data_IF_744001212875
#
_entry.id   IF_744001212875
#
_cell.length_a   1.000
_cell.length_b   1.000
_cell.length_c   1.000
_cell.angle_alpha   90.00
_cell.angle_beta   90.00
_cell.angle_gamma   90.00
#
_symmetry.space_group_name_H-M   'P 1'
#
loop_
_entity.id
_entity.type
_entity.pdbx_description
1 polymer ?
#
# COMPACT_ATOMS: atom_id res chain seq x y z
N UNK A 1 -16.14 44.27 19.41
CA UNK A 1 -16.18 44.49 17.88
C UNK A 1 -15.26 44.12 17.27
N UNK A 2 -14.49 43.26 16.94
CA UNK A 2 -13.21 42.46 16.36
C UNK A 2 -13.74 41.51 14.97
N UNK A 3 -13.73 42.24 14.10
CA UNK A 3 -14.12 41.30 12.73
C UNK A 3 -12.95 40.45 12.54
N UNK A 4 -13.56 38.78 12.45
CA UNK A 4 -12.87 37.78 12.45
C UNK A 4 -13.14 37.68 10.43
N UNK A 5 -11.82 37.58 10.42
CA UNK A 5 -11.69 37.11 8.88
C UNK A 5 -11.86 36.28 8.83
N UNK A 6 -13.46 35.90 7.70
CA UNK A 6 -13.22 34.09 7.32
C UNK A 6 -12.58 34.03 6.06
N UNK A 7 -11.61 32.89 6.23
CA UNK A 7 -10.84 32.29 5.28
C UNK A 7 -11.84 31.43 3.96
N UNK A 8 -12.30 31.68 2.83
CA UNK A 8 -13.41 31.07 2.29
C UNK A 8 -12.37 29.87 1.43
N UNK A 9 -12.58 29.23 1.63
CA UNK A 9 -11.82 28.18 1.15
C UNK A 9 -12.67 27.62 -0.79
N UNK A 10 -12.50 28.05 -1.67
CA UNK A 10 -12.70 28.47 -2.53
C UNK A 10 -12.62 26.45 -3.41
N UNK A 11 -12.98 25.26 -3.26
CA UNK A 11 -12.99 24.18 -3.81
C UNK A 11 -12.85 24.51 -5.12
N UNK A 12 -12.41 24.79 -6.27
CA UNK A 12 -12.29 24.73 -7.69
C UNK A 12 -12.95 22.95 -7.88
N UNK A 13 -14.14 22.44 -8.35
CA UNK A 13 -14.19 21.36 -9.22
C UNK A 13 -13.41 21.35 -10.77
N UNK A 14 -12.25 21.51 -10.65
CA UNK A 14 -11.28 20.93 -12.36
C UNK A 14 -12.07 19.68 -13.05
N UNK A 15 -13.16 19.86 -13.08
CA UNK A 15 -13.57 19.10 -14.27
C UNK A 15 -12.61 18.91 -15.62
N UNK A 16 -11.41 17.89 -15.18
CA UNK A 16 -10.45 18.11 -16.46
C UNK A 16 -10.68 16.97 -17.14
N UNK A 17 -11.63 17.75 -18.59
CA UNK A 17 -11.82 17.25 -19.95
C UNK A 17 -10.29 16.71 -20.04
N UNK A 18 -10.24 15.29 -20.20
CA UNK A 18 -9.02 14.54 -21.27
C UNK A 18 -9.04 15.01 -22.13
N UNK A 19 -8.69 16.66 -22.48
CA UNK A 19 -8.24 16.76 -23.93
C UNK A 19 -7.19 16.05 -24.23
N UNK A 20 -7.50 15.40 -25.25
CA UNK A 20 -6.48 13.94 -25.28
C UNK A 20 -5.12 14.31 -25.56
N UNK A 21 -4.34 13.64 -24.54
CA UNK A 21 -2.94 13.85 -24.29
C UNK A 21 -2.19 12.82 -25.71
N UNK A 22 -1.75 13.63 -26.39
CA UNK A 22 -0.92 13.58 -27.39
C UNK A 22 0.07 12.77 -27.13
N UNK A 23 0.45 10.95 -27.60
CA UNK A 23 1.60 10.52 -27.71
C UNK A 23 2.31 11.36 -27.82
N UNK A 24 3.89 11.59 -26.91
CA UNK A 24 4.92 12.46 -27.23
C UNK A 24 5.67 11.45 -28.33
N UNK A 25 6.13 11.97 -29.67
CA UNK A 25 6.99 11.47 -30.30
C UNK A 25 8.53 10.05 -29.74
N UNK A 26 8.20 8.89 -29.87
CA UNK A 26 9.80 8.19 -29.30
C UNK A 26 11.10 9.19 -29.96
N UNK A 27 11.55 8.63 -29.10
CA UNK A 27 13.24 8.95 -29.44
C UNK A 27 13.90 7.91 -29.08
N UNK A 28 14.86 7.47 -30.07
CA UNK A 28 16.18 6.80 -30.30
C UNK A 28 16.55 7.02 -28.91
N UNK A 29 17.15 5.77 -28.45
CA UNK A 29 18.07 5.60 -27.19
C UNK A 29 18.54 4.30 -26.90
N UNK A 30 19.85 4.47 -25.96
CA UNK A 30 20.50 3.46 -25.67
C UNK A 30 20.06 2.21 -24.55
N UNK A 31 20.42 1.03 -24.77
CA UNK A 31 20.31 0.21 -23.93
C UNK A 31 20.14 0.64 -22.61
N UNK A 32 20.08 -0.37 -21.47
CA UNK A 32 19.94 -0.17 -20.09
C UNK A 32 21.86 -1.07 -19.98
N UNK A 33 22.43 -0.15 -19.46
CA UNK A 33 24.00 -0.49 -19.47
C UNK A 33 24.45 -0.64 -18.06
N UNK A 34 23.57 -1.84 -17.36
CA UNK A 34 23.45 -1.43 -16.03
C UNK A 34 24.62 -2.61 -16.13
N UNK A 35 25.84 -2.17 -14.35
CA UNK A 35 26.85 -2.84 -14.38
C UNK A 35 28.53 -2.63 -15.00
N UNK A 36 28.38 -2.18 -16.23
CA UNK A 36 29.42 -1.15 -16.67
C UNK A 36 29.86 -0.09 -15.56
N UNK A 37 31.33 -0.37 -15.84
CA UNK A 37 32.08 0.81 -14.58
C UNK A 37 31.77 1.73 -14.99
N UNK A 38 31.86 2.47 -16.30
CA UNK A 38 31.36 3.65 -16.26
C UNK A 38 30.09 4.39 -16.61
N UNK A 39 29.02 2.98 -16.17
CA UNK A 39 27.14 3.24 -16.40
C UNK A 39 27.02 4.20 -15.11
N UNK A 40 26.34 5.25 -15.62
CA UNK A 40 25.38 6.22 -14.42
C UNK A 40 24.22 5.02 -14.73
N UNK A 41 23.64 3.99 -15.14
CA UNK A 41 22.64 3.81 -15.11
C UNK A 41 22.21 2.65 -13.79
N UNK A 42 21.61 2.59 -12.92
CA UNK A 42 21.42 1.66 -11.90
C UNK A 42 19.64 1.04 -12.03
N UNK A 43 19.57 -0.16 -10.90
CA UNK A 43 18.30 -1.05 -10.92
C UNK A 43 17.81 0.01 -9.77
N UNK A 44 16.73 -0.17 -9.56
CA UNK A 44 16.20 0.16 -8.76
C UNK A 44 15.03 -0.55 -7.93
N UNK A 45 15.73 -1.16 -6.40
CA UNK A 45 14.83 -1.89 -5.69
C UNK A 45 14.65 -1.35 -4.50
N UNK A 46 14.39 -0.25 -4.53
CA UNK A 46 14.40 1.18 -2.93
C UNK A 46 12.62 1.31 -3.71
N UNK A 47 11.82 1.02 -4.13
CA UNK A 47 10.76 1.90 -5.10
C UNK A 47 10.70 3.12 -5.32
N UNK A 48 11.40 3.78 -5.41
CA UNK A 48 11.41 5.04 -6.63
C UNK A 48 10.47 5.59 -7.54
N UNK A 49 10.82 4.37 -8.15
CA UNK A 49 10.09 4.45 -9.66
C UNK A 49 9.23 3.07 -9.75
N UNK A 50 8.34 2.87 -9.88
CA UNK A 50 7.31 1.67 -10.12
C UNK A 50 6.66 1.76 -11.51
N UNK A 51 6.94 0.52 -12.35
CA UNK A 51 5.66 0.32 -13.65
C UNK A 51 4.40 -1.07 -12.73
N UNK A 52 3.45 0.09 -12.67
CA UNK A 52 2.61 -0.97 -11.96
C UNK A 52 1.67 -1.40 -13.09
N UNK A 53 1.71 -1.16 -14.50
CA UNK A 53 1.05 -1.91 -15.58
C UNK A 53 1.43 -1.02 -16.89
N UNK A 54 1.10 -1.77 -17.69
CA UNK A 54 0.80 -1.51 -19.13
C UNK A 54 0.17 -2.55 -19.74
N UNK A 55 -0.56 -1.67 -20.75
CA UNK A 55 -1.33 -2.82 -21.86
C UNK A 55 -2.05 -1.60 -23.07
N UNK A 56 -3.19 -1.99 -23.58
CA UNK A 56 -3.74 -1.49 -24.32
C UNK A 56 -4.79 -1.35 -24.13
N UNK A 57 -5.36 -0.11 -24.07
CA UNK A 57 -6.87 0.77 -23.71
C UNK A 57 -8.24 -0.32 -24.94
N UNK A 58 -8.99 -0.38 -24.02
CA UNK A 58 -10.19 -0.36 -25.14
C UNK A 58 -10.82 1.34 -25.06
N UNK A 59 -11.35 1.30 -26.59
CA UNK A 59 -11.70 2.90 -26.87
C UNK A 59 -12.90 1.89 -27.57
N UNK A 60 -14.37 2.92 -27.66
CA UNK A 60 -15.32 2.93 -28.14
C UNK A 60 -15.17 4.09 -29.41
N UNK A 61 -14.34 3.47 -30.14
CA UNK A 61 -14.71 4.35 -31.73
C UNK A 61 -16.02 4.26 -32.62
N UNK A 62 -16.59 4.82 -32.57
CA UNK A 62 -17.80 5.14 -33.67
C UNK A 62 -18.71 3.56 -33.41
N UNK A 63 -19.05 3.25 -32.22
CA UNK A 63 -20.01 1.96 -31.46
C UNK A 63 -19.25 0.90 -31.96
N UNK A 64 -18.12 0.56 -32.37
CA UNK A 64 -17.27 -0.43 -32.27
C UNK A 64 -15.98 -0.78 -31.05
N UNK A 65 -16.01 -1.69 -30.01
CA UNK A 65 -14.89 -1.48 -29.09
C UNK A 65 -14.30 -2.54 -29.85
N UNK A 66 -12.35 -1.53 -29.56
CA UNK A 66 -11.21 -1.49 -30.18
C UNK A 66 -10.56 -1.51 -29.42
N UNK A 67 -9.00 -1.45 -29.79
CA UNK A 67 -7.97 -0.40 -29.14
C UNK A 67 -7.46 0.53 -29.39
N UNK A 68 -6.90 1.38 -28.40
CA UNK A 68 -6.47 2.97 -28.99
C UNK A 68 -5.83 2.66 -30.14
N UNK A 69 -5.23 3.31 -31.60
CA UNK A 69 -4.21 3.70 -32.21
C UNK A 69 -3.98 4.72 -32.72
N UNK A 70 -2.53 4.91 -32.93
CA UNK A 70 -2.17 5.78 -34.07
C UNK A 70 -1.82 5.74 -35.09
N UNK A 71 -1.91 6.61 -35.31
CA UNK A 71 -2.18 6.31 -37.12
C UNK A 71 -1.68 7.63 -37.78
N UNK A 72 -0.38 7.11 -38.21
CA UNK A 72 0.33 8.27 -39.18
C UNK A 72 0.70 8.05 -40.49
N UNK A 73 -0.85 8.72 -41.31
CA UNK A 73 -1.58 8.80 -43.00
C UNK A 73 -1.86 7.32 -42.58
N UNK A 74 -1.62 6.41 -43.53
CA UNK A 74 -2.61 4.92 -43.53
C UNK A 74 -1.72 3.44 -42.72
N UNK A 75 -0.71 4.20 -41.68
CA UNK A 75 -0.18 2.52 -40.92
C UNK A 75 -0.74 3.53 -39.45
N UNK A 76 -1.02 2.57 -39.20
CA UNK A 76 -1.56 2.59 -37.82
C UNK A 76 -1.19 1.40 -36.89
N UNK A 77 -0.39 1.82 -35.45
CA UNK A 77 0.31 1.19 -34.27
C UNK A 77 -1.02 1.06 -33.32
N UNK A 78 -1.07 0.21 -32.80
CA UNK A 78 -1.58 0.20 -31.07
C UNK A 78 -0.85 0.98 -30.54
N UNK A 79 -1.38 1.66 -29.42
CA UNK A 79 -1.44 2.26 -28.30
C UNK A 79 -1.11 1.47 -26.79
N UNK A 80 -0.31 1.48 -26.43
CA UNK A 80 -0.27 1.18 -24.82
C UNK A 80 0.55 2.14 -24.28
N UNK A 81 -0.84 1.66 -22.91
CA UNK A 81 -0.58 2.77 -21.99
C UNK A 81 -0.07 2.07 -20.68
N UNK A 82 1.29 3.01 -20.11
CA UNK A 82 2.33 2.40 -19.14
C UNK A 82 1.46 3.44 -17.69
N UNK A 83 0.97 2.72 -16.55
CA UNK A 83 1.03 3.66 -15.63
C UNK A 83 2.14 3.38 -14.71
N UNK A 84 2.97 4.58 -14.46
CA UNK A 84 4.08 4.58 -13.38
C UNK A 84 3.85 5.19 -11.86
N UNK A 85 4.42 4.99 -11.23
CA UNK A 85 4.33 5.40 -10.07
C UNK A 85 5.90 6.02 -9.31
N UNK A 86 5.92 7.25 -9.07
CA UNK A 86 7.48 7.70 -8.39
C UNK A 86 7.29 7.92 -7.30
N UNK A 87 8.05 7.47 -6.42
CA UNK A 87 7.82 8.32 -5.08
C UNK A 87 7.61 9.40 -4.55
N UNK A 88 7.37 10.06 -3.45
CA UNK A 88 7.28 11.09 -3.30
C UNK A 88 8.83 12.58 -2.85
N UNK A 89 9.47 11.29 -2.55
CA UNK A 89 10.62 11.60 -1.62
C UNK A 89 11.62 12.14 -3.14
N UNK A 90 11.61 11.58 -4.08
CA UNK A 90 12.12 11.95 -5.54
C UNK A 90 11.64 13.41 -6.04
N UNK A 91 12.91 13.79 -6.14
CA UNK A 91 12.98 15.59 -6.96
C UNK A 91 12.27 15.44 -7.72
N UNK A 92 11.57 16.70 -7.77
CA UNK A 92 10.14 17.06 -9.00
C UNK A 92 10.72 16.96 -10.40
N UNK A 93 12.09 17.73 -10.36
CA UNK A 93 12.58 17.71 -11.41
C UNK A 93 13.42 16.80 -12.43
N UNK A 94 12.98 15.76 -12.59
CA UNK A 94 13.26 14.41 -12.70
C UNK A 94 12.11 13.81 -13.72
N UNK A 95 13.05 13.44 -14.72
CA UNK A 95 12.24 13.09 -15.74
C UNK A 95 11.85 11.71 -15.41
N UNK A 96 10.36 11.23 -16.10
CA UNK A 96 9.74 9.89 -15.81
C UNK A 96 9.64 9.52 -17.28
N UNK A 97 10.41 8.52 -17.87
CA UNK A 97 10.44 7.77 -18.98
C UNK A 97 10.05 6.09 -19.27
N UNK A 98 9.94 6.18 -19.95
CA UNK A 98 9.66 4.36 -20.72
C UNK A 98 10.76 4.07 -21.92
N UNK A 99 11.34 2.83 -21.23
CA UNK A 99 12.60 2.63 -22.94
C UNK A 99 11.54 1.32 -22.97
N UNK A 100 11.57 1.57 -24.37
CA UNK A 100 10.99 0.05 -24.99
C UNK A 100 11.71 -0.18 -26.01
N UNK A 101 11.49 -1.77 -26.70
CA UNK A 101 11.97 -2.06 -28.19
C UNK A 101 11.21 -3.87 -28.26
N UNK A 102 10.85 -3.37 -29.86
CA UNK A 102 10.69 -5.01 -30.28
C UNK A 102 11.78 -6.07 -30.00
N UNK A 103 11.70 -7.50 -29.77
CA UNK A 103 13.20 -8.01 -29.46
C UNK A 103 13.60 -8.19 -30.59
N UNK A 104 13.06 -7.76 -31.99
CA UNK A 104 13.38 -8.00 -33.17
C UNK A 104 13.94 -6.55 -33.82
N UNK A 105 14.36 -5.97 -33.30
CA UNK A 105 14.49 -4.21 -33.43
C UNK A 105 15.80 -4.30 -32.19
N UNK A 106 16.65 -4.78 -32.91
CA UNK A 106 18.18 -3.77 -32.09
C UNK A 106 18.36 -2.76 -31.26
N UNK A 107 17.18 -1.48 -31.97
CA UNK A 107 17.14 -0.17 -31.79
C UNK A 107 16.27 -0.11 -30.54
N UNK A 108 16.59 0.54 -29.25
CA UNK A 108 15.99 0.70 -28.81
C UNK A 108 15.32 2.38 -28.42
N UNK A 109 13.82 2.57 -28.05
CA UNK A 109 13.25 3.78 -27.91
C UNK A 109 12.73 4.31 -26.85
N UNK A 110 12.36 5.39 -26.62
CA UNK A 110 12.00 5.89 -25.11
C UNK A 110 11.35 7.22 -25.72
N UNK A 111 9.69 6.93 -24.72
CA UNK A 111 8.55 7.90 -24.54
C UNK A 111 8.87 8.92 -22.96
N UNK A 112 8.44 9.98 -23.36
CA UNK A 112 8.49 10.75 -22.03
C UNK A 112 6.71 10.37 -21.36
N UNK A 113 6.90 10.06 -19.90
CA UNK A 113 5.59 10.03 -19.11
C UNK A 113 5.08 11.13 -19.13
N UNK A 114 3.98 11.54 -18.46
CA UNK A 114 3.04 12.72 -17.68
C UNK A 114 1.85 12.41 -16.63
N UNK A 115 2.10 13.25 -15.74
CA UNK A 115 1.77 13.01 -14.41
C UNK A 115 0.30 13.03 -14.53
N UNK A 116 -0.98 12.11 -14.02
CA UNK A 116 -1.88 11.76 -14.29
C UNK A 116 -2.66 13.04 -13.01
N UNK A 117 -2.36 13.05 -12.36
CA UNK A 117 -3.18 14.23 -10.85
C UNK A 117 -3.48 12.95 -10.28
N UNK A 118 -3.72 11.38 -10.21
CA UNK A 118 -4.31 10.32 -9.68
C UNK A 118 -3.21 10.66 -7.60
N UNK A 119 -4.09 10.78 -7.39
CA UNK A 119 -3.28 10.35 -5.64
C UNK A 119 -3.17 9.23 -5.69
N UNK A 120 -2.10 8.58 -5.33
CA UNK A 120 -1.56 7.44 -4.47
C UNK A 120 -0.66 7.99 -3.52
N UNK A 121 -0.82 6.67 -2.47
CA UNK A 121 -0.39 7.22 -1.24
C UNK A 121 1.15 6.70 -1.31
N UNK A 122 1.99 7.82 -0.94
CA UNK A 122 3.09 7.93 -0.98
C UNK A 122 3.93 8.25 -2.48
N UNK A 123 3.09 7.99 -3.82
CA UNK A 123 3.77 8.06 -5.04
C UNK A 123 3.18 9.37 -5.22
N UNK A 124 3.72 9.79 -6.47
CA UNK A 124 3.17 11.12 -7.68
C UNK A 124 3.04 9.46 -9.22
N UNK A 125 1.33 9.59 -9.53
CA UNK A 125 1.34 8.69 -10.31
C UNK A 125 1.49 9.30 -11.70
N UNK A 126 2.14 9.14 -13.14
CA UNK A 126 2.53 9.12 -14.36
C UNK A 126 1.99 8.23 -14.96
N UNK A 127 1.76 9.10 -16.41
CA UNK A 127 0.99 7.59 -17.27
C UNK A 127 2.15 7.82 -18.91
N UNK A 128 2.35 6.79 -19.89
CA UNK A 128 3.32 7.05 -20.48
C UNK A 128 2.77 6.14 -21.85
N UNK A 129 1.92 7.13 -23.12
CA UNK A 129 1.48 6.59 -24.23
C UNK A 129 3.04 5.82 -25.13
N UNK A 130 2.71 4.71 -25.59
CA UNK A 130 4.20 3.88 -26.79
C UNK A 130 3.13 3.26 -27.64
N UNK A 131 4.03 3.54 -28.61
CA UNK A 131 3.35 3.44 -29.99
C UNK A 131 4.15 3.59 -30.98
N UNK A 132 4.56 4.24 -31.24
CA UNK A 132 6.18 4.42 -32.38
C UNK A 132 6.81 3.09 -32.10
N UNK A 133 7.26 2.87 -33.75
CA UNK A 133 8.38 1.22 -33.50
C UNK A 133 7.88 0.35 -33.29
N UNK A 134 6.44 0.08 -32.88
CA UNK A 134 5.72 -0.72 -32.29
C UNK A 134 4.68 -1.72 -33.50
N UNK A 135 4.21 -2.69 -33.53
CA UNK A 135 3.41 -2.96 -34.40
C UNK A 135 1.86 -2.73 -34.33
N UNK A 136 0.77 -2.79 -35.43
CA UNK A 136 -0.75 -2.40 -35.37
C UNK A 136 -1.06 -3.52 -35.85
N UNK A 137 -2.36 -3.16 -35.71
CA UNK A 137 -3.54 -4.22 -36.09
C UNK A 137 -3.38 -5.31 -37.29
N UNK A 138 -2.34 -4.81 -38.73
CA UNK A 138 -2.38 -5.08 -39.52
C UNK A 138 -1.24 -6.46 -39.35
N UNK A 139 -0.36 -6.20 -38.41
CA UNK A 139 0.96 -6.84 -38.40
C UNK A 139 0.64 -7.58 -37.08
N UNK A 140 -0.11 -7.76 -36.65
CA UNK A 140 -0.34 -8.47 -35.03
C UNK A 140 -0.02 -9.71 -35.36
N UNK A 141 0.81 -10.63 -35.09
CA UNK A 141 1.65 -12.15 -35.15
C UNK A 141 2.07 -12.67 -34.39
N UNK A 142 2.74 -14.12 -34.00
CA UNK A 142 3.29 -15.09 -33.49
C UNK A 142 4.50 -14.74 -33.20
N UNK A 143 5.32 -14.62 -32.29
CA UNK A 143 6.96 -14.03 -31.97
C UNK A 143 6.88 -12.36 -32.14
N UNK A 144 6.01 -11.93 -31.90
CA UNK A 144 6.38 -10.64 -31.61
C UNK A 144 6.44 -10.71 -29.88
N UNK A 145 7.16 -9.96 -29.39
CA UNK A 145 7.65 -9.46 -27.91
C UNK A 145 8.39 -8.10 -27.46
N UNK A 146 7.55 -7.74 -27.34
CA UNK A 146 8.08 -6.18 -26.66
C UNK A 146 8.63 -6.02 -24.77
N UNK A 147 10.00 -5.96 -25.23
CA UNK A 147 10.74 -5.11 -23.86
C UNK A 147 10.49 -4.03 -23.36
N UNK A 148 10.07 -3.74 -22.23
CA UNK A 148 10.27 -2.68 -22.13
C UNK A 148 10.78 -2.19 -20.25
N UNK A 149 10.82 -1.14 -19.54
CA UNK A 149 11.25 -0.62 -18.37
C UNK A 149 10.45 0.34 -17.68
N UNK A 150 10.31 1.12 -16.62
CA UNK A 150 9.94 2.63 -16.08
C UNK A 150 11.89 2.94 -15.69
N UNK A 151 11.57 3.97 -15.87
CA UNK A 151 12.86 4.39 -15.74
C UNK A 151 12.88 6.11 -15.29
N UNK A 152 13.49 6.77 -14.54
CA UNK A 152 14.04 7.99 -13.83
C UNK A 152 15.02 8.47 -14.54
N UNK A 153 15.08 9.71 -15.50
CA UNK A 153 16.22 10.22 -15.74
C UNK A 153 16.66 11.40 -14.85
N UNK A 154 17.84 11.68 -14.26
CA UNK A 154 18.15 12.92 -13.43
C UNK A 154 18.99 13.91 -14.40
N UNK A 155 19.13 15.30 -13.85
CA UNK A 155 19.88 16.14 -15.11
C UNK A 155 21.38 15.93 -14.85
N UNK A 156 22.02 15.40 -14.20
CA UNK A 156 23.16 14.62 -14.37
C UNK A 156 23.56 13.49 -15.57
N UNK A 157 22.15 13.05 -16.49
CA UNK A 157 22.26 11.99 -17.24
C UNK A 157 22.20 10.65 -16.33
N UNK A 158 21.96 10.80 -15.72
CA UNK A 158 22.46 9.16 -14.32
C UNK A 158 20.33 8.69 -14.97
N UNK A 159 20.69 7.26 -14.90
CA UNK A 159 19.27 6.70 -14.95
C UNK A 159 19.21 5.64 -13.92
N UNK A 160 17.52 5.63 -13.65
CA UNK A 160 17.05 4.30 -12.50
C UNK A 160 16.17 3.91 -12.85
N UNK A 161 16.42 2.47 -13.42
CA UNK A 161 15.32 1.70 -13.71
C UNK A 161 14.62 1.16 -12.93
N UNK A 162 13.38 0.78 -13.18
CA UNK A 162 12.18 -0.03 -12.28
C UNK A 162 13.13 -1.61 -12.44
N UNK A 163 13.17 -2.24 -11.33
CA UNK A 163 13.34 -3.44 -11.15
C UNK A 163 12.62 -4.26 -9.79
N UNK A 164 11.56 -3.34 -9.30
CA UNK A 164 11.16 -3.72 -7.79
C UNK A 164 9.72 -4.85 -8.39
N UNK A 165 9.62 -5.59 -9.39
CA UNK A 165 8.96 -6.58 -9.66
C UNK A 165 9.72 -8.09 -10.06
N UNK A 166 10.88 -7.76 -10.98
CA UNK A 166 11.74 -8.52 -11.56
C UNK A 166 13.25 -9.27 -10.56
N UNK A 167 13.19 -10.47 -10.58
CA UNK A 167 14.29 -10.38 -9.80
C UNK A 167 16.10 -10.30 -10.06
N UNK A 168 16.13 -9.95 -11.79
CA UNK A 168 17.63 -9.92 -12.15
C UNK A 168 17.37 -8.49 -12.31
N UNK A 169 18.54 -7.60 -11.88
CA UNK A 169 19.12 -6.21 -12.43
C UNK A 169 18.69 -6.10 -14.05
N UNK A 170 19.08 -7.25 -14.77
CA UNK A 170 18.78 -7.50 -16.37
C UNK A 170 17.50 -7.70 -17.09
N UNK A 171 16.30 -7.74 -16.13
CA UNK A 171 15.25 -8.04 -16.79
C UNK A 171 14.49 -7.17 -16.76
N UNK A 172 13.81 -7.52 -18.31
CA UNK A 172 12.17 -6.19 -18.59
C UNK A 172 11.16 -6.75 -18.50
N UNK A 173 10.41 -6.01 -18.22
CA UNK A 173 8.34 -6.80 -18.94
C UNK A 173 8.72 -6.92 -20.10
N UNK A 174 8.46 -8.25 -20.42
CA UNK A 174 7.81 -8.76 -21.30
C UNK A 174 6.66 -9.06 -21.91
N UNK A 175 6.00 -8.02 -22.97
CA UNK A 175 4.73 -8.44 -23.34
C UNK A 175 4.66 -9.39 -24.99
N UNK A 176 4.03 -10.17 -24.45
CA UNK A 176 3.59 -11.19 -25.02
C UNK A 176 2.41 -11.20 -25.67
N UNK A 177 1.84 -12.69 -27.08
CA UNK A 177 0.22 -12.87 -27.37
C UNK A 177 0.00 -13.37 -26.10
N UNK A 178 0.40 -14.10 -25.67
CA UNK A 178 -0.07 -14.99 -24.36
C UNK A 178 -0.25 -14.33 -23.32
N UNK A 179 0.15 -12.86 -22.86
CA UNK A 179 -0.18 -11.92 -21.79
C UNK A 179 -1.06 -10.80 -22.88
N UNK A 180 -1.63 -11.48 -23.56
CA UNK A 180 -2.18 -10.70 -24.69
C UNK A 180 -1.75 -8.86 -24.78
N UNK A 181 -0.39 -8.90 -24.51
CA UNK A 181 0.85 -7.26 -24.63
C UNK A 181 0.07 -6.77 -23.94
N UNK A 182 -0.14 -7.26 -22.34
CA UNK A 182 -0.35 -6.80 -21.43
C UNK A 182 0.48 -7.24 -19.77
N UNK A 183 0.64 -6.40 -18.88
CA UNK A 183 1.33 -6.90 -17.86
C UNK A 183 0.86 -6.08 -16.91
N UNK A 184 0.47 -6.16 -15.06
CA UNK A 184 0.02 -5.93 -13.74
C UNK A 184 0.97 -5.84 -13.27
N UNK A 185 1.86 -5.61 -12.60
CA UNK A 185 3.14 -5.44 -11.27
C UNK A 185 2.55 -5.13 -10.22
N UNK A 186 2.54 -5.60 -9.17
CA UNK A 186 1.79 -5.87 -7.98
C UNK A 186 3.34 -5.08 -6.85
N UNK A 187 4.35 -5.15 -7.27
CA UNK A 187 5.09 -4.69 -5.98
C UNK A 187 5.35 -3.35 -5.27
N UNK A 188 6.12 -3.14 -4.48
CA UNK A 188 6.18 -1.24 -3.69
C UNK A 188 4.91 -0.82 -3.52
N UNK A 189 3.87 -1.73 -3.02
CA UNK A 189 2.84 -1.05 -2.32
C UNK A 189 3.42 -0.21 -1.36
N UNK A 190 2.58 0.80 -0.76
CA UNK A 190 2.86 1.90 0.30
C UNK A 190 2.39 0.88 1.25
N UNK A 191 2.93 1.22 3.01
CA UNK A 191 2.53 0.61 3.91
C UNK A 191 1.08 1.47 4.21
N UNK A 192 0.69 0.47 4.34
CA UNK A 192 -0.98 1.53 4.29
C UNK A 192 -1.70 0.61 5.94
N UNK A 193 -1.85 1.04 6.81
CA UNK A 193 -3.07 0.80 8.04
C UNK A 193 -3.93 1.53 7.99
N UNK A 194 -5.07 0.57 7.95
CA UNK A 194 -6.50 0.98 8.23
C UNK A 194 -7.02 1.22 10.14
N UNK A 195 -7.70 1.98 9.76
CA UNK A 195 -8.49 1.83 11.38
C UNK A 195 -10.25 2.23 11.32
N UNK A 196 -10.74 0.90 11.35
CA UNK A 196 -11.97 0.75 11.12
C UNK A 196 -13.05 1.03 12.33
N UNK A 197 -14.00 1.75 12.70
CA UNK A 197 -14.75 2.58 13.50
C UNK A 197 -16.05 2.08 13.03
N UNK A 198 -16.39 1.16 13.58
CA UNK A 198 -17.74 0.83 13.17
C UNK A 198 -19.34 1.40 14.21
N UNK A 199 -20.54 1.07 13.59
CA UNK A 199 -21.32 1.71 14.08
C UNK A 199 -21.46 1.21 15.83
N UNK A 200 -21.29 -0.08 15.97
CA UNK A 200 -21.78 -0.69 17.50
C UNK A 200 -20.41 -0.14 18.40
N UNK A 201 -19.66 0.92 18.29
CA UNK A 201 -18.50 1.37 19.14
C UNK A 201 -16.89 0.79 19.09
N UNK A 202 -16.99 -0.01 18.18
CA UNK A 202 -16.13 -1.27 18.32
C UNK A 202 -14.94 -0.51 16.98
N UNK A 203 -13.49 -0.99 17.19
CA UNK A 203 -12.98 -0.42 16.71
C UNK A 203 -11.71 -1.73 15.77
N UNK A 204 -11.49 -2.11 15.00
CA UNK A 204 -10.62 -2.82 14.10
C UNK A 204 -9.55 -2.44 13.59
N UNK A 205 -8.17 -2.72 13.36
CA UNK A 205 -7.11 -2.42 12.99
C UNK A 205 -6.55 -3.15 11.86
N UNK A 206 -6.68 -2.96 10.55
CA UNK A 206 -5.59 -4.05 9.56
C UNK A 206 -4.27 -3.24 9.03
N UNK A 207 -3.50 -4.11 8.56
CA UNK A 207 -2.65 -3.88 7.90
C UNK A 207 -1.61 -3.13 9.19
N UNK A 208 -0.42 -3.05 8.80
CA UNK A 208 0.69 -2.20 10.48
C UNK A 208 0.20 -0.68 9.87
N UNK A 209 0.49 -0.01 11.05
CA UNK A 209 0.20 1.39 11.25
C UNK A 209 2.25 1.37 11.26
N UNK A 210 2.67 2.06 10.54
CA UNK A 210 4.18 1.93 10.77
C UNK A 210 4.52 3.49 10.05
N UNK A 211 5.83 3.73 10.98
CA UNK A 211 6.34 5.04 10.69
C UNK A 211 6.87 5.49 9.42
N UNK A 212 6.74 6.51 8.19
CA UNK A 212 6.33 6.84 7.47
C UNK A 212 5.65 6.69 6.27
N UNK A 213 4.83 5.51 6.84
CA UNK A 213 3.53 5.08 6.01
C UNK A 213 2.62 5.64 6.05
N UNK A 214 1.13 5.45 5.47
CA UNK A 214 -0.08 6.02 5.60
C UNK A 214 -1.17 5.09 7.06
N UNK A 215 -1.93 6.31 7.32
CA UNK A 215 -3.07 5.21 7.72
C UNK A 215 -3.80 5.94 7.36
N UNK A 216 -5.11 5.44 7.16
CA UNK A 216 -6.75 5.60 6.62
C UNK A 216 -7.58 5.03 7.85
N UNK A 217 -8.33 6.25 8.05
CA UNK A 217 -9.56 6.11 8.85
C UNK A 217 -10.66 5.84 8.27
N UNK A 218 -11.33 4.69 8.31
CA UNK A 218 -12.79 4.63 8.25
C UNK A 218 -13.83 4.80 9.04
N UNK A 219 -14.57 5.89 8.82
CA UNK A 219 -15.40 6.12 10.08
C UNK A 219 -16.73 6.06 9.71
N UNK A 220 -17.59 5.03 10.52
CA UNK A 220 -19.13 5.06 10.29
C UNK A 220 -20.02 6.07 10.66
N UNK A 221 -20.71 6.99 10.31
CA UNK A 221 -21.16 7.94 10.28
C UNK A 221 -22.16 7.69 11.56
N UNK A 222 -22.70 6.57 11.86
CA UNK A 222 -24.04 6.32 12.31
C UNK A 222 -23.46 6.41 13.90
N UNK A 223 -21.87 5.96 14.64
CA UNK A 223 -21.64 6.86 15.39
C UNK A 223 -21.54 8.00 16.28
N UNK A 224 -21.77 9.05 15.33
CA UNK A 224 -22.34 10.14 15.59
C UNK A 224 -23.44 11.25 14.74
N UNK A 225 -24.41 10.66 15.34
CA UNK A 225 -25.80 11.02 14.19
C UNK A 225 -26.46 11.99 14.81
N UNK A 226 -25.95 12.95 16.04
CA UNK A 226 -26.49 14.29 16.60
C UNK A 226 -25.80 15.25 15.48
N UNK A 227 -26.37 16.28 15.53
CA UNK A 227 -25.48 18.05 15.21
C UNK A 227 -25.56 17.79 13.41
N UNK A 228 -26.56 17.23 12.80
CA UNK A 228 -26.56 17.07 11.24
C UNK A 228 -27.68 17.70 10.97
N UNK A 229 -27.84 18.99 10.53
CA UNK A 229 -28.58 19.89 10.43
C UNK A 229 -28.79 20.42 8.86
N UNK A 230 -29.49 21.00 8.31
CA UNK A 230 -29.52 21.73 6.96
C UNK A 230 -29.91 23.15 6.80
N UNK A 231 -29.47 23.83 5.81
CA UNK A 231 -29.64 24.98 5.62
C UNK A 231 -30.57 24.95 3.89
N UNK A 232 -31.52 25.68 4.11
CA UNK A 232 -32.30 25.67 3.00
C UNK A 232 -32.51 24.69 2.35
N UNK A 233 -32.53 23.07 2.73
CA UNK A 233 -32.62 21.61 2.37
C UNK A 233 -31.57 21.86 1.94
N UNK A 234 -30.40 21.82 2.23
CA UNK A 234 -28.62 21.12 1.87
C UNK A 234 -28.15 21.08 3.26
N UNK A 235 -27.67 19.84 3.24
CA UNK A 235 -26.93 19.13 4.58
C UNK A 235 -25.98 20.66 5.00
N UNK A 236 -25.62 21.34 5.95
CA UNK A 236 -24.47 22.07 6.06
C UNK A 236 -23.90 21.32 8.07
N UNK A 237 -23.99 20.00 7.99
CA UNK A 237 -22.90 19.37 9.45
C UNK A 237 -21.90 18.67 8.55
N UNK A 238 -20.55 18.75 9.31
CA UNK A 238 -19.31 17.66 9.12
C UNK A 238 -18.57 16.81 10.14
N UNK A 239 -18.54 15.59 10.02
CA UNK A 239 -17.68 14.96 10.60
C UNK A 239 -16.27 15.26 10.74
N UNK A 240 -15.48 15.64 11.06
CA UNK A 240 -14.26 15.64 11.21
C UNK A 240 -13.06 14.85 11.93
N UNK A 241 -12.36 14.17 11.54
CA UNK A 241 -11.15 12.98 12.26
C UNK A 241 -10.43 13.92 12.70
N UNK A 242 -10.00 13.65 13.68
CA UNK A 242 -8.76 14.84 14.28
C UNK A 242 -7.51 13.41 15.08
N UNK A 243 -6.29 13.59 14.56
CA UNK A 243 -5.58 12.89 14.86
C UNK A 243 -4.39 13.56 15.35
N UNK A 244 -3.67 13.13 16.41
CA UNK A 244 -2.11 13.57 16.99
C UNK A 244 -1.05 12.56 17.39
N UNK A 245 -0.58 12.36 16.32
CA UNK A 245 0.68 11.75 16.40
C UNK A 245 1.99 11.57 17.75
N UNK A 246 1.70 10.92 18.15
CA UNK A 246 2.96 11.02 19.63
C UNK A 246 4.04 10.62 19.52
N UNK A 247 5.29 10.93 19.82
CA UNK A 247 5.28 12.06 20.74
C UNK A 247 5.70 13.30 20.23
N UNK A 248 5.89 13.50 18.81
CA UNK A 248 6.04 14.49 18.31
C UNK A 248 4.89 15.72 18.41
N UNK A 249 3.52 15.14 18.77
CA UNK A 249 2.52 16.03 18.01
C UNK A 249 1.87 16.50 17.66
N UNK A 250 2.24 16.05 16.60
CA UNK A 250 2.20 16.52 14.86
C UNK A 250 0.19 16.31 14.87
N UNK A 251 -0.39 17.72 14.92
CA UNK A 251 -1.99 17.12 14.43
C UNK A 251 -2.31 17.09 13.24
N UNK A 252 -3.86 16.88 12.84
CA UNK A 252 -3.97 16.76 11.28
C UNK A 252 -5.40 16.62 11.50
N UNK A 253 -6.13 16.93 10.73
CA UNK A 253 -7.72 16.99 10.81
C UNK A 253 -8.38 17.03 9.30
N UNK A 254 -9.18 15.87 9.12
CA UNK A 254 -10.32 15.74 7.94
C UNK A 254 -11.54 15.11 7.82
N UNK A 255 -12.11 15.69 7.11
CA UNK A 255 -13.33 15.23 6.72
C UNK A 255 -13.76 13.42 6.78
N UNK A 256 -14.46 12.83 7.46
CA UNK A 256 -14.36 11.49 7.27
C UNK A 256 -16.37 11.32 6.11
N UNK A 257 -16.59 12.58 5.96
CA UNK A 257 -17.88 12.43 5.29
C UNK A 257 -17.76 13.07 3.62
N UNK A 258 -18.44 12.70 2.79
CA UNK A 258 -18.93 12.84 1.20
C UNK A 258 -20.37 12.97 1.02
N UNK A 259 -20.62 13.79 0.32
CA UNK A 259 -22.10 14.29 0.20
C UNK A 259 -22.35 13.59 -1.20
N UNK A 260 -23.13 12.62 -1.12
CA UNK A 260 -23.91 11.97 -2.83
C UNK A 260 -24.10 13.39 -3.21
N UNK A 261 -24.09 13.21 -4.53
CA UNK A 261 -24.13 13.98 -5.97
C UNK A 261 -25.02 13.31 -6.48
N UNK A 262 -26.03 14.62 -7.03
CA UNK A 262 -27.43 14.41 -8.29
C UNK A 262 -27.10 15.35 -9.07
N UNK A 263 -26.58 15.07 -10.26
CA UNK A 263 -26.28 16.06 -11.62
C UNK A 263 -25.28 17.42 -11.70
N UNK A 264 -24.37 16.84 -10.23
CA UNK A 264 -23.55 17.59 -9.74
C UNK A 264 -23.73 18.70 -8.50
N UNK A 265 -25.41 18.63 -7.85
CA UNK A 265 -25.67 18.94 -7.06
C UNK A 265 -25.77 18.29 -5.36
N UNK A 266 -24.74 18.72 -4.52
CA UNK A 266 -25.14 17.64 -3.03
C UNK A 266 -26.47 17.64 -2.72
N UNK A 267 -27.01 16.28 -2.19
CA UNK A 267 -27.86 15.94 -1.68
C UNK A 267 -27.72 15.85 -0.14
N UNK A 268 -28.91 15.74 0.44
CA UNK A 268 -29.16 15.32 2.20
C UNK A 268 -28.31 14.24 2.33
N UNK A 269 -28.08 13.35 1.48
CA UNK A 269 -27.06 12.14 2.33
C UNK A 269 -25.85 12.27 2.13
N UNK A 270 -25.62 11.70 2.73
CA UNK A 270 -24.10 11.29 2.96
C UNK A 270 -23.93 10.06 3.51
N UNK A 271 -22.07 9.45 2.73
CA UNK A 271 -21.70 8.29 2.74
C UNK A 271 -20.16 8.59 3.58
N UNK A 272 -19.97 7.35 3.91
CA UNK A 272 -18.62 7.35 4.98
C UNK A 272 -17.84 8.02 3.85
N UNK A 273 -16.92 8.63 3.42
CA UNK A 273 -15.27 8.78 3.16
C UNK A 273 -14.04 8.52 3.93
N UNK A 274 -13.24 7.38 3.52
CA UNK A 274 -11.76 7.62 4.55
C UNK A 274 -11.44 8.68 4.49
N UNK A 275 -10.59 9.13 5.47
CA UNK A 275 -9.36 10.07 5.53
C UNK A 275 -8.32 9.40 5.94
N UNK A 276 -7.36 9.87 4.63
CA UNK A 276 -5.80 9.40 4.76
C UNK A 276 -4.85 11.10 5.44
N UNK A 277 -3.91 9.99 5.87
CA UNK A 277 -2.59 11.04 6.15
C UNK A 277 -1.19 9.54 6.45
N UNK A 278 -0.64 10.76 6.17
CA UNK A 278 0.73 9.93 6.46
C UNK A 278 1.54 9.96 7.62
N UNK A 279 1.92 9.19 8.00
CA UNK A 279 2.28 8.80 9.54
C UNK A 279 3.44 9.39 9.79
N UNK A 280 4.13 10.33 10.72
CA UNK A 280 5.60 10.76 10.60
C UNK A 280 6.20 9.92 11.26
N UNK A 281 7.52 9.68 10.67
CA UNK A 281 8.68 9.14 10.96
C UNK A 281 8.99 8.58 12.32
N UNK A 282 8.65 9.79 13.36
CA UNK A 282 8.95 9.58 14.45
C UNK A 282 7.85 9.40 15.41
N UNK A 283 7.24 8.72 14.80
CA UNK A 283 5.45 8.44 15.07
C UNK A 283 5.54 6.86 15.89
N UNK A 284 5.20 6.97 17.29
CA UNK A 284 5.22 5.65 18.05
C UNK A 284 3.57 5.54 18.49
N UNK A 285 2.85 6.28 18.15
CA UNK A 285 1.18 6.06 18.79
C UNK A 285 0.55 7.25 17.98
N UNK A 286 -1.11 7.08 17.78
CA UNK A 286 -1.93 7.90 17.42
C UNK A 286 -3.14 8.14 18.21
N UNK A 287 -3.14 9.43 18.53
CA UNK A 287 -4.13 9.66 18.92
C UNK A 287 -5.50 9.91 17.94
N UNK A 288 -6.85 9.62 18.04
CA UNK A 288 -7.58 9.91 17.78
C UNK A 288 -9.17 10.33 18.38
N UNK A 289 -10.21 11.07 17.74
CA UNK A 289 -10.77 11.62 17.97
C UNK A 289 -11.93 12.21 16.86
N UNK A 290 -13.06 12.49 16.99
CA UNK A 290 -14.30 12.76 16.20
C UNK A 290 -14.84 14.11 16.74
N UNK A 291 -15.28 15.07 15.87
CA UNK A 291 -16.21 16.06 16.14
C UNK A 291 -17.19 15.95 14.98
N UNK A 292 -18.18 15.98 15.32
CA UNK A 292 -19.67 16.24 14.59
C UNK A 292 -19.86 17.99 14.62
N UNK A 293 -20.14 18.80 14.34
CA UNK A 293 -20.39 19.45 14.38
C UNK A 293 -21.52 20.65 13.01
N UNK A 294 -22.24 21.55 13.26
CA UNK A 294 -23.40 22.16 12.46
C UNK A 294 -22.73 23.81 12.25
N UNK A 295 -22.40 23.63 10.55
CA UNK A 295 -21.90 25.16 10.04
C UNK A 295 -22.90 26.15 9.80
N UNK A 296 -24.47 26.06 9.64
CA UNK A 296 -25.24 26.75 9.72
C UNK A 296 -25.94 27.62 10.72
N UNK A 297 -24.75 28.32 11.44
CA UNK A 297 -25.32 29.46 12.77
C UNK A 297 -26.30 28.33 13.81
N UNK A 298 -26.26 27.30 14.06
CA UNK A 298 -26.06 26.28 14.99
C UNK A 298 -25.04 26.26 15.76
N UNK A 299 -24.59 26.30 17.09
CA UNK A 299 -23.22 26.02 17.89
C UNK A 299 -23.70 24.69 18.30
N UNK A 300 -24.64 23.69 17.68
CA UNK A 300 -24.49 22.15 17.86
C UNK A 300 -22.92 21.39 17.92
N UNK A 301 -22.48 21.00 18.80
CA UNK A 301 -21.18 19.80 18.17
C UNK A 301 -21.09 18.90 19.48
N UNK A 302 -20.91 17.87 18.83
CA UNK A 302 -20.87 16.63 19.79
C UNK A 302 -19.70 15.84 19.24
N UNK A 303 -19.03 15.08 20.08
CA UNK A 303 -18.10 14.13 19.89
C UNK A 303 -17.69 12.56 20.36
N UNK A 304 -17.13 12.04 19.59
CA UNK A 304 -16.76 10.49 19.73
C UNK A 304 -15.19 10.55 19.79
N UNK A 305 -14.79 10.26 21.27
CA UNK A 305 -13.17 10.82 21.72
C UNK A 305 -13.22 9.46 22.74
N UNK A 306 -13.68 8.49 23.08
CA UNK A 306 -14.09 7.00 24.04
C UNK A 306 -13.81 7.91 25.31
N UNK A 307 -15.13 8.28 25.47
CA UNK A 307 -15.51 9.36 27.06
C UNK A 307 -14.45 10.25 26.92
N UNK A 308 -13.76 10.48 26.26
CA UNK A 308 -12.93 11.50 26.48
C UNK A 308 -11.23 11.48 26.68
N UNK A 309 -10.69 10.05 26.92
CA UNK A 309 -9.70 9.29 26.90
C UNK A 309 -9.16 9.23 25.15
N UNK A 310 -9.83 9.61 24.11
CA UNK A 310 -9.76 9.29 22.54
C UNK A 310 -9.05 7.65 22.56
N UNK A 311 -8.59 7.51 20.96
CA UNK A 311 -8.81 6.78 20.78
C UNK A 311 -7.01 6.44 20.27
N UNK A 312 -6.09 5.42 21.00
CA UNK A 312 -4.51 4.95 20.75
C UNK A 312 -4.59 3.86 20.08
N UNK A 313 -3.84 4.08 19.44
CA UNK A 313 -3.00 2.95 18.05
C UNK A 313 -1.59 3.02 18.41
N UNK A 314 -0.81 1.92 18.62
CA UNK A 314 0.54 1.90 18.34
C UNK A 314 1.28 2.02 16.63
N UNK A 315 2.33 2.66 16.72
CA UNK A 315 2.65 3.03 15.24
C UNK A 315 3.85 2.27 15.19
N UNK A 316 4.09 1.29 14.51
CA UNK A 316 5.22 -0.17 14.68
C UNK A 316 6.40 1.33 14.07
N UNK A 317 8.03 1.03 14.53
CA UNK A 317 8.68 1.13 13.63
C UNK A 317 8.80 0.92 12.28
N UNK A 318 10.24 1.00 11.70
CA UNK A 318 10.47 0.51 10.44
C UNK A 318 10.49 -0.76 10.31
N UNK A 319 10.69 -1.58 9.07
CA UNK A 319 10.89 -3.25 9.39
C UNK A 319 12.18 -3.41 9.98
N UNK A 320 13.14 -2.72 9.19
CA UNK A 320 14.62 -3.22 10.10
C UNK A 320 14.59 -2.70 11.16
N UNK A 321 13.95 -2.05 11.89
CA UNK A 321 14.04 -1.83 13.22
C UNK A 321 14.13 -2.98 13.92
N UNK A 322 15.19 -3.16 14.66
CA UNK A 322 15.48 -3.96 15.94
C UNK A 322 14.26 -5.12 16.56
N UNK A 323 12.92 -4.07 17.34
CA UNK A 323 12.28 -4.52 17.71
C UNK A 323 11.33 -5.39 16.23
N UNK A 324 11.28 -5.16 15.46
CA UNK A 324 10.06 -5.85 14.17
C UNK A 324 11.20 -7.06 13.13
N UNK A 325 12.64 -7.21 13.55
CA UNK A 325 13.66 -7.88 12.45
C UNK A 325 13.12 -9.34 13.36
N UNK A 326 12.88 -10.35 12.41
CA UNK A 326 12.34 -11.55 12.60
C UNK A 326 11.68 -11.88 13.70
N UNK A 327 10.82 -10.77 14.19
CA UNK A 327 9.63 -11.11 14.61
C UNK A 327 8.18 -11.52 13.83
N UNK A 328 7.55 -12.40 14.06
CA UNK A 328 6.47 -12.76 13.67
C UNK A 328 4.97 -13.05 14.67
N UNK A 329 4.09 -12.96 14.75
CA UNK A 329 3.09 -13.30 15.69
C UNK A 329 1.70 -13.98 15.17
N UNK A 330 1.62 -14.56 15.84
CA UNK A 330 0.02 -15.66 15.24
C UNK A 330 -0.88 -14.39 15.20
N UNK A 331 -1.94 -14.81 14.01
CA UNK A 331 -3.29 -13.51 13.60
C UNK A 331 -4.25 -14.34 13.80
N UNK A 332 -5.03 -14.12 15.32
CA UNK A 332 -6.07 -15.14 15.56
C UNK A 332 -7.56 -14.99 14.46
N UNK A 333 -7.35 -13.51 14.37
CA UNK A 333 -8.34 -13.32 12.93
C UNK A 333 -8.83 -13.76 11.77
N UNK A 334 -6.91 -14.54 11.38
CA UNK A 334 -7.20 -15.28 10.19
C UNK A 334 -7.83 -16.95 10.76
N UNK A 335 -8.62 -16.75 10.77
CA UNK A 335 -9.27 -18.14 11.08
C UNK A 335 -9.21 -19.21 10.32
N UNK A 336 -8.34 -19.99 9.19
CA UNK A 336 -8.57 -20.48 8.28
C UNK A 336 -9.56 -22.01 8.24
N UNK A 337 -9.18 -23.19 7.55
CA UNK A 337 -10.32 -24.49 7.63
C UNK A 337 -10.05 -24.97 9.01
N UNK A 338 -8.80 -25.02 9.98
CA UNK A 338 -8.48 -25.18 10.81
C UNK A 338 -8.18 -24.15 11.87
N UNK A 339 -8.99 -23.89 13.24
CA UNK A 339 -8.47 -22.93 14.39
C UNK A 339 -6.69 -23.75 15.04
N UNK A 340 -6.49 -24.36 14.82
CA UNK A 340 -5.29 -25.03 15.49
C UNK A 340 -4.73 -24.57 14.55
N UNK A 341 -4.26 -23.85 13.11
CA UNK A 341 -3.81 -23.31 12.37
C UNK A 341 -3.09 -22.15 12.93
N UNK A 342 -1.57 -21.97 12.92
CA UNK A 342 -0.80 -20.77 13.21
C UNK A 342 -0.78 -20.20 12.03
N UNK A 343 -0.99 -18.83 11.77
CA UNK A 343 -0.85 -17.70 11.24
C UNK A 343 -0.15 -16.34 11.24
N UNK A 344 1.04 -16.65 11.07
CA UNK A 344 2.41 -15.77 11.28
C UNK A 344 2.39 -14.37 10.46
N UNK A 345 2.01 -13.59 11.04
CA UNK A 345 2.44 -12.10 10.68
C UNK A 345 3.68 -11.57 10.72
N UNK A 346 4.29 -10.70 10.38
CA UNK A 346 5.40 -9.90 10.29
C UNK A 346 4.55 -8.88 11.78
N UNK A 347 5.69 -8.45 13.15
CA UNK A 347 5.06 -8.15 14.22
C UNK A 347 6.44 -7.40 14.47
N UNK A 348 5.76 -6.08 15.54
CA UNK A 348 7.00 -5.54 15.96
C UNK A 348 6.47 -5.52 17.74
N UNK A 349 7.54 -5.54 18.75
CA UNK A 349 7.35 -4.92 19.66
C UNK A 349 7.33 -4.15 20.20
N UNK A 350 6.75 -3.53 21.13
CA UNK A 350 6.32 -2.15 21.99
C UNK A 350 7.45 -1.99 22.48
N UNK A 351 8.41 -2.84 23.23
CA UNK A 351 9.60 -2.52 23.88
C UNK A 351 10.85 -3.03 22.92
N UNK A 352 11.95 -2.82 23.29
CA UNK A 352 12.92 -2.91 23.13
C UNK A 352 13.54 -4.46 24.01
N UNK A 353 13.52 -5.41 22.88
CA UNK A 353 14.23 -7.06 23.04
C UNK A 353 15.49 -6.83 24.07
N UNK A 354 16.45 -5.88 23.74
CA UNK A 354 17.74 -5.77 24.36
C UNK A 354 17.79 -5.01 25.93
N UNK A 355 16.44 -4.23 25.69
CA UNK A 355 16.18 -3.56 27.12
C UNK A 355 15.73 -4.00 28.17
N UNK A 356 14.72 -5.31 27.95
CA UNK A 356 13.72 -5.37 29.38
C UNK A 356 14.19 -7.08 29.21
N UNK A 357 14.36 -7.48 30.81
CA UNK A 357 14.27 -8.48 31.36
C UNK A 357 15.05 -9.46 31.49
N UNK A 358 15.33 -10.02 33.08
CA UNK A 358 16.06 -10.74 33.45
C UNK A 358 14.87 -12.27 33.67
N UNK A 359 14.72 -13.11 32.64
CA UNK A 359 14.35 -14.31 32.33
C UNK A 359 13.88 -15.05 33.46
N UNK A 360 14.81 -14.92 34.53
CA UNK A 360 14.93 -15.58 36.31
C UNK A 360 13.32 -15.47 36.85
N UNK A 361 12.53 -13.85 36.54
CA UNK A 361 11.49 -14.24 37.21
C UNK A 361 10.30 -14.78 36.68
N UNK A 362 10.17 -15.04 35.16
CA UNK A 362 9.18 -15.91 34.41
C UNK A 362 9.65 -17.32 34.27
N UNK A 363 8.45 -18.20 34.87
CA UNK A 363 8.49 -19.29 34.88
C UNK A 363 6.66 -19.60 34.08
N UNK A 364 7.37 -20.48 32.71
CA UNK A 364 6.44 -21.03 31.78
C UNK A 364 6.59 -22.33 31.77
N UNK A 365 5.31 -22.61 31.82
CA UNK A 365 5.62 -24.34 31.32
C UNK A 365 4.72 -24.66 30.49
N UNK A 366 5.09 -25.60 29.79
CA UNK A 366 4.76 -26.51 28.80
C UNK A 366 3.47 -27.46 28.65
N UNK A 367 2.32 -26.73 28.50
CA UNK A 367 0.98 -27.45 28.64
C UNK A 367 0.96 -28.77 27.56
N UNK A 368 1.52 -28.25 26.16
CA UNK A 368 1.31 -29.28 25.53
C UNK A 368 2.03 -28.25 24.30
N UNK A 369 2.92 -29.58 23.43
CA UNK A 369 3.81 -28.87 22.30
C UNK A 369 3.69 -30.24 21.08
N UNK A 370 3.40 -29.93 20.08
CA UNK A 370 2.46 -30.73 19.23
C UNK A 370 3.23 -30.58 17.66
N UNK A 371 3.19 -31.02 16.92
CA UNK A 371 3.28 -30.88 15.24
C UNK A 371 1.60 -31.20 14.62
N UNK A 372 1.20 -29.98 13.66
CA UNK A 372 0.63 -29.63 12.95
C UNK A 372 0.54 -30.31 11.45
N UNK A 373 -0.14 -30.96 10.70
CA UNK A 373 -0.55 -30.99 9.50
C UNK A 373 -1.78 -30.94 8.76
N UNK A 374 -1.58 -30.08 8.05
CA UNK A 374 -3.17 -30.23 6.66
C UNK A 374 -2.24 -30.20 5.40
N UNK A 375 -3.35 -31.04 4.79
CA UNK A 375 -2.94 -30.92 3.36
C UNK A 375 -4.30 -30.61 2.58
N UNK A 376 -4.05 -29.58 1.64
CA UNK A 376 -5.58 -28.70 0.60
C UNK A 376 -5.37 -29.28 -0.32
N UNK A 377 -6.06 -30.01 -1.35
CA UNK A 377 -5.50 -29.86 -2.78
C UNK A 377 -4.07 -30.88 -3.11
N UNK A 378 -2.99 -31.59 -2.39
CA UNK A 378 -2.42 -31.77 -2.28
C UNK A 378 -0.67 -30.91 -2.15
N UNK A 379 -1.32 -29.98 -1.53
CA UNK A 379 -0.81 -28.69 -1.31
C UNK A 379 0.12 -28.55 1.02
N UNK A 380 1.19 -29.34 0.96
CA UNK A 380 1.26 -29.63 2.19
C UNK A 380 1.52 -28.29 3.38
N UNK A 381 0.69 -28.04 4.27
CA UNK A 381 0.78 -27.19 5.48
C UNK A 381 1.79 -27.69 7.02
N UNK A 382 2.36 -27.78 7.24
CA UNK A 382 3.18 -28.23 8.11
C UNK A 382 3.48 -26.76 9.49
N UNK A 383 3.34 -27.11 10.76
CA UNK A 383 3.98 -26.01 11.99
C UNK A 383 3.41 -26.87 13.22
N UNK A 384 5.02 -26.07 13.85
CA UNK A 384 4.65 -26.22 15.45
C UNK A 384 4.11 -25.95 15.98
N UNK A 385 3.12 -25.99 17.12
CA UNK A 385 2.15 -25.36 17.81
C UNK A 385 2.68 -25.91 19.55
N UNK A 386 2.64 -24.60 20.36
CA UNK A 386 2.25 -24.87 21.76
C UNK A 386 1.84 -24.25 22.66
N UNK A 387 1.40 -24.48 23.34
CA UNK A 387 0.29 -24.09 24.61
C UNK A 387 1.24 -24.40 26.17
N UNK A 388 1.24 -22.90 26.53
CA UNK A 388 2.52 -22.34 27.48
C UNK A 388 1.83 -21.80 28.54
N UNK A 389 1.81 -21.79 29.72
CA UNK A 389 0.97 -21.60 30.60
C UNK A 389 1.82 -20.52 31.67
N UNK A 390 1.80 -19.15 31.87
CA UNK A 390 2.40 -18.26 32.96
C UNK A 390 2.12 -18.40 33.98
N UNK A 391 3.07 -18.39 35.55
CA UNK A 391 3.26 -18.33 36.82
C UNK A 391 2.00 -17.28 37.40
N UNK A 392 2.39 -17.34 38.27
CA UNK A 392 2.18 -15.71 39.32
C UNK A 392 3.49 -15.12 38.82
N UNK A 393 3.67 -14.07 37.85
CA UNK A 393 5.00 -13.55 38.01
C UNK A 393 5.10 -12.10 38.67
N UNK A 394 6.32 -11.57 38.81
CA UNK A 394 6.52 -10.42 39.42
C UNK A 394 6.38 -9.10 37.73
N UNK A 395 5.34 -9.18 37.81
CA UNK A 395 5.19 -7.85 36.58
C UNK A 395 4.13 -8.47 35.54
N UNK A 396 3.83 -8.02 34.54
CA UNK A 396 3.37 -8.01 33.37
C UNK A 396 3.94 -8.55 32.40
N UNK A 397 3.47 -9.91 31.81
CA UNK A 397 3.93 -10.81 30.82
C UNK A 397 3.58 -9.93 29.63
N UNK A 398 4.49 -9.65 28.71
CA UNK A 398 3.88 -8.61 27.49
C UNK A 398 4.00 -9.41 26.34
N UNK A 399 4.80 -10.67 26.18
CA UNK A 399 4.53 -11.79 25.10
C UNK A 399 5.35 -12.70 25.35
N UNK A 400 4.39 -13.92 25.09
CA UNK A 400 4.75 -15.19 25.08
C UNK A 400 5.37 -16.25 23.39
N UNK A 401 6.34 -16.34 23.33
CA UNK A 401 6.93 -17.48 22.01
C UNK A 401 7.78 -18.20 21.77
N UNK A 402 8.36 -18.30 20.65
CA UNK A 402 9.35 -19.38 20.40
C UNK A 402 10.58 -18.69 19.72
N UNK A 403 11.65 -19.21 20.25
CA UNK A 403 12.33 -18.90 19.50
C UNK A 403 12.80 -19.78 18.44
N UNK A 404 12.98 -19.53 16.99
CA UNK A 404 12.99 -20.58 16.11
C UNK A 404 14.54 -20.46 15.33
N UNK A 405 15.22 -21.07 15.27
CA UNK A 405 15.90 -21.43 14.03
C UNK A 405 15.90 -22.38 12.86
N UNK A 406 15.76 -21.99 11.51
CA UNK A 406 15.54 -23.19 10.96
C UNK A 406 16.51 -22.51 9.43
N UNK A 407 16.53 -23.78 8.35
CA UNK A 407 17.02 -23.51 7.48
C UNK A 407 16.12 -22.62 6.28
N UNK A 408 16.40 -21.88 5.61
CA UNK A 408 15.57 -21.06 5.10
C UNK A 408 15.38 -21.96 3.20
N UNK A 409 14.56 -22.74 2.80
CA UNK A 409 14.61 -23.25 1.23
C UNK A 409 14.76 -22.61 0.11
N UNK A 410 14.00 -21.18 0.16
CA UNK A 410 14.38 -19.85 -0.81
C UNK A 410 15.96 -20.07 -1.42
N UNK A 411 16.68 -19.84 -0.11
CA UNK A 411 18.02 -18.69 -0.13
C UNK A 411 19.05 -19.81 0.03
N UNK A 412 18.67 -20.81 0.88
CA UNK A 412 19.86 -21.76 1.51
C UNK A 412 20.37 -21.44 2.91
N UNK A 413 19.68 -20.24 3.30
CA UNK A 413 20.40 -19.94 4.49
C UNK A 413 19.98 -20.13 5.82
N UNK A 414 20.63 -19.95 6.65
CA UNK A 414 20.35 -20.32 7.86
C UNK A 414 19.54 -18.42 8.62
N UNK A 415 18.76 -18.84 9.27
CA UNK A 415 17.68 -17.75 10.01
C UNK A 415 17.56 -17.88 10.96
N UNK A 416 16.53 -16.64 11.36
CA UNK A 416 16.05 -17.38 13.25
C UNK A 416 14.45 -16.37 13.00
N UNK A 417 13.75 -16.71 14.18
CA UNK A 417 12.63 -15.76 14.09
C UNK A 417 12.20 -16.42 15.54
N UNK A 418 11.54 -14.87 16.20
CA UNK A 418 10.82 -14.77 17.58
C UNK A 418 9.49 -14.90 17.11
N UNK A 419 8.49 -15.69 17.54
CA UNK A 419 7.42 -16.88 17.03
C UNK A 419 6.55 -16.31 18.01
N UNK A 420 6.14 -14.94 18.35
CA UNK A 420 4.76 -14.69 19.24
C UNK A 420 3.64 -15.36 19.12
N UNK A 421 2.46 -15.65 20.45
CA UNK A 421 1.57 -16.37 20.38
C UNK A 421 0.61 -15.27 21.03
N UNK A 422 -0.54 -15.37 21.38
CA UNK A 422 -1.38 -15.25 21.83
C UNK A 422 -2.27 -16.01 23.32
N UNK A 423 -2.46 -14.85 23.78
CA UNK A 423 -3.14 -15.53 25.31
C UNK A 423 -4.53 -15.85 24.70
N UNK A 424 -4.39 -16.92 25.31
CA UNK A 424 -6.12 -17.85 24.64
C UNK A 424 -7.23 -18.23 25.76
N UNK A 425 -6.14 -18.02 27.31
CA UNK A 425 -7.19 -17.83 28.64
C UNK A 425 -6.04 -17.31 29.36
N UNK A 426 -6.61 -17.20 30.83
CA UNK A 426 -6.08 -15.70 31.49
C UNK A 426 -4.86 -16.85 32.03
N UNK A 427 -3.32 -16.31 31.72
CA UNK A 427 -1.98 -17.00 31.80
C UNK A 427 -2.13 -18.08 31.12
N UNK A 428 -2.52 -18.19 29.93
CA UNK A 428 -2.26 -19.68 28.78
C UNK A 428 -2.51 -18.98 27.41
N UNK A 429 -1.19 -19.12 26.78
CA UNK A 429 -0.82 -18.60 25.71
C UNK A 429 -0.53 -19.77 24.41
N UNK A 430 -1.26 -19.41 23.38
CA UNK A 430 -0.94 -20.19 22.33
C UNK A 430 0.46 -19.62 21.09
N UNK A 431 1.32 -20.46 21.14
CA UNK A 431 2.36 -19.77 20.17
C UNK A 431 2.59 -21.47 18.71
N UNK A 432 3.29 -20.97 17.88
CA UNK A 432 4.07 -22.10 17.12
C UNK A 432 3.69 -21.13 15.96
N UNK A 433 5.03 -22.07 14.70
CA UNK A 433 5.52 -21.65 14.02
C UNK A 433 5.55 -22.82 12.52
N UNK A 434 5.44 -22.16 11.64
CA UNK A 434 5.02 -22.62 10.21
C UNK A 434 6.32 -22.90 9.59
N UNK A 435 6.35 -24.24 9.42
CA UNK A 435 8.13 -24.66 8.79
C UNK A 435 8.19 -25.52 7.07
N UNK A 436 6.91 -25.49 6.16
CA UNK A 436 6.51 -25.95 5.43
C UNK A 436 5.19 -24.80 4.96
N UNK A 437 5.48 -23.80 4.66
CA UNK A 437 4.23 -23.95 3.21
C UNK A 437 4.07 -23.87 1.87
N UNK A 438 3.32 -24.36 1.04
CA UNK A 438 3.94 -24.48 -0.04
C UNK A 438 2.88 -22.74 -0.83
N UNK A 439 3.41 -21.83 -0.92
CA UNK A 439 3.12 -21.18 -1.75
C UNK A 439 3.54 -21.14 -3.41
N UNK A 440 2.37 -20.87 -4.31
CA UNK A 440 2.88 -21.01 -5.61
C UNK A 440 3.61 -20.07 -6.22
N UNK A 441 3.61 -18.91 -5.52
CA UNK A 441 4.56 -17.64 -5.07
C UNK A 441 5.30 -17.26 -4.38
N UNK A 442 5.87 -18.49 -3.51
CA UNK A 442 7.36 -18.07 -2.79
C UNK A 442 7.96 -19.59 -3.23
N UNK A 443 8.72 -19.34 -4.03
CA UNK A 443 9.35 -20.42 -4.96
C UNK A 443 10.34 -21.62 -3.73
#
# INVERSE_FOLDING_TARGET
>A
MKAGQGVMFLIALVACGTDGVSSMPATASRAPALGETDSLDASDHACQVVLRGVGRNLVNEGGELGYEKSCTGRVCNFVWTAGIDVAEEVPEDVKVKVLYHLTTDPQWYEVSAFATGEQRYGYRAYAAKVSDHLFGPKTEGEGKVIELVAFLEYADGKRLFDHNSLSGDFENVRLTAETSFGASLGGCQPVLGHIFFSPSFSQSVTGALRQGGYLEIFYMLERLPECRDTHNGYPCWDILAHGRFLPGGQEFSGSVRRFVSANGTPTNEAEPQPFAVKIPKDAEEVEIWFENYSGCGSTCRTWDSNFGANYHFPIWPSPDHPRCKGVVKDNLAIRGEDVRMVHLEPYCLAYDIAGQYDANFCEFWPEDAGLGYIGHYGIPYRWLLSDLRTGSNDGQVMAVGLFVRYHNNKDGQEDSAYALGNEVAPGLWRTGFIYQSWSPNDP
#
